data_IF_987495749096
#
_entry.id   IF_987495749096
#
_cell.length_a   1.000
_cell.length_b   1.000
_cell.length_c   1.000
_cell.angle_alpha   90.00
_cell.angle_beta   90.00
_cell.angle_gamma   90.00
#
_symmetry.space_group_name_H-M   'P 1'
#
loop_
_entity.id
_entity.type
_entity.pdbx_description
1 polymer ?
#
# COMPACT_ATOMS: atom_id res chain seq x y z
N UNK A 1 -18.62 4.06 15.79
CA UNK A 1 -17.80 4.39 14.70
C UNK A 1 -16.78 3.99 14.87
N UNK A 2 -15.99 4.74 14.11
CA UNK A 2 -14.59 4.02 14.33
C UNK A 2 -13.46 4.22 15.30
N UNK A 3 -14.29 5.45 16.23
CA UNK A 3 -13.53 5.48 17.04
C UNK A 3 -12.90 5.15 17.43
N UNK A 4 -11.38 5.14 16.53
CA UNK A 4 -10.52 5.01 16.68
C UNK A 4 -10.08 3.61 16.76
N UNK A 5 -10.49 3.01 16.83
CA UNK A 5 -10.39 2.01 16.20
C UNK A 5 -9.64 1.43 15.53
N UNK A 6 -8.93 1.23 14.58
CA UNK A 6 -8.30 0.51 13.49
C UNK A 6 -8.01 1.66 12.50
N UNK A 7 -8.23 3.09 12.81
CA UNK A 7 -7.71 3.78 11.62
C UNK A 7 -6.13 4.11 11.93
N UNK A 8 -5.21 3.71 10.96
CA UNK A 8 -3.85 4.13 10.77
C UNK A 8 -3.58 4.51 9.48
N UNK A 9 -1.98 5.37 9.80
CA UNK A 9 -2.04 5.80 8.62
C UNK A 9 -0.67 5.23 7.89
N UNK A 10 -0.06 5.04 7.10
CA UNK A 10 1.29 4.07 6.72
C UNK A 10 2.02 5.07 5.92
N UNK A 11 3.22 5.59 6.02
CA UNK A 11 4.23 6.50 5.09
C UNK A 11 5.31 5.07 4.57
N UNK A 12 5.12 4.61 3.37
CA UNK A 12 5.89 3.67 3.19
C UNK A 12 6.82 3.51 3.23
N UNK A 13 7.73 4.36 3.07
CA UNK A 13 9.05 4.48 3.13
C UNK A 13 9.49 4.56 4.25
N UNK A 14 8.98 5.09 5.37
CA UNK A 14 9.09 5.14 6.46
C UNK A 14 9.17 3.87 7.30
N UNK A 15 7.69 3.27 7.45
CA UNK A 15 7.32 2.11 7.79
C UNK A 15 8.05 0.77 7.24
N UNK A 16 8.21 1.08 6.04
CA UNK A 16 9.01 -0.44 5.60
C UNK A 16 10.35 -0.41 5.82
N UNK A 17 11.39 0.59 6.11
CA UNK A 17 12.32 0.63 6.61
C UNK A 17 12.45 0.27 7.67
N UNK A 18 11.55 0.73 8.60
CA UNK A 18 11.32 0.14 10.15
C UNK A 18 11.59 -1.42 9.66
N UNK A 19 10.17 -1.78 9.31
CA UNK A 19 10.06 -3.16 9.61
C UNK A 19 11.33 -4.18 8.89
N UNK A 20 11.74 -3.76 7.68
CA UNK A 20 12.60 -4.55 7.66
C UNK A 20 13.86 -4.64 7.99
N UNK A 21 14.32 -3.63 9.36
CA UNK A 21 15.32 -3.66 10.09
C UNK A 21 14.90 -5.01 11.24
N UNK A 22 13.53 -5.05 11.30
CA UNK A 22 13.33 -6.17 12.52
C UNK A 22 13.30 -7.25 11.94
N UNK A 23 13.60 -7.49 10.80
CA UNK A 23 13.33 -8.96 10.20
C UNK A 23 14.10 -10.04 11.05
N UNK A 24 15.16 -10.04 11.75
CA UNK A 24 15.42 -10.67 12.21
C UNK A 24 15.68 -10.66 13.93
N UNK A 25 14.31 -9.99 14.29
CA UNK A 25 14.41 -9.85 15.61
C UNK A 25 12.22 -10.51 15.52
N UNK A 26 12.08 -11.93 15.39
CA UNK A 26 10.79 -12.33 14.74
C UNK A 26 10.04 -11.52 16.00
N UNK A 27 10.06 -11.46 17.03
CA UNK A 27 8.96 -11.52 18.32
C UNK A 27 8.61 -9.84 18.15
N UNK A 28 9.30 -8.92 17.61
CA UNK A 28 9.46 -7.42 17.69
C UNK A 28 8.32 -7.35 16.22
N UNK A 29 9.04 -8.38 15.10
CA UNK A 29 8.77 -7.73 14.05
C UNK A 29 7.51 -8.24 13.67
N UNK A 30 7.01 -8.80 14.19
CA UNK A 30 5.40 -9.86 14.43
C UNK A 30 4.47 -8.62 14.77
N UNK A 31 5.20 -8.37 15.93
CA UNK A 31 4.07 -7.51 16.90
C UNK A 31 4.26 -5.84 16.10
N UNK A 32 5.20 -5.54 14.96
CA UNK A 32 4.83 -3.93 14.91
C UNK A 32 4.17 -4.24 13.20
N UNK A 33 4.36 -5.71 12.61
CA UNK A 33 3.36 -5.56 11.34
C UNK A 33 2.34 -5.88 11.71
N UNK A 34 1.51 -6.58 12.90
CA UNK A 34 0.40 -6.40 13.05
C UNK A 34 -0.74 -5.60 13.13
N UNK A 35 -0.09 -4.49 13.34
CA UNK A 35 -0.57 -3.88 13.60
C UNK A 35 -0.91 -2.95 12.14
N UNK A 36 -0.40 -3.38 11.30
CA UNK A 36 -0.82 -2.99 9.79
C UNK A 36 -1.57 -3.58 9.23
N UNK A 37 -1.29 -5.19 9.45
CA UNK A 37 -2.17 -6.46 8.85
C UNK A 37 -3.76 -6.49 9.51
N UNK A 38 -4.09 -5.72 10.47
CA UNK A 38 -5.18 -5.92 11.32
C UNK A 38 -6.19 -4.30 11.05
N UNK A 39 -5.50 -3.65 11.01
CA UNK A 39 -6.09 -2.31 11.21
C UNK A 39 -7.63 -2.09 10.54
N UNK A 40 -8.39 -1.46 10.89
CA UNK A 40 -9.98 -1.65 10.03
C UNK A 40 -9.80 -0.66 8.84
N UNK A 41 -9.50 0.43 8.85
CA UNK A 41 -8.97 1.04 7.53
C UNK A 41 -7.32 1.39 7.72
N UNK A 42 -6.68 1.09 6.81
CA UNK A 42 -5.62 1.21 6.20
C UNK A 42 -5.16 2.51 5.24
N UNK A 43 -4.51 3.36 5.69
CA UNK A 43 -4.35 4.35 4.25
C UNK A 43 -2.62 3.84 4.20
N UNK A 44 -1.76 3.80 2.84
CA UNK A 44 -0.74 3.33 2.78
C UNK A 44 -0.21 4.66 1.70
N UNK A 45 0.37 5.40 2.23
CA UNK A 45 0.77 6.49 1.28
C UNK A 45 2.47 6.31 0.43
N UNK A 46 2.75 6.35 -0.46
CA UNK A 46 3.96 6.31 -1.27
C UNK A 46 4.05 4.53 -1.35
N UNK A 47 2.86 3.86 -2.00
CA UNK A 47 3.10 2.66 -1.77
C UNK A 47 4.24 2.08 -2.43
N UNK A 48 5.46 1.66 -2.17
CA UNK A 48 6.44 0.93 -3.13
C UNK A 48 7.36 2.01 -3.39
N UNK A 49 7.04 3.09 -3.07
CA UNK A 49 7.73 4.10 -3.74
C UNK A 49 9.22 3.72 -3.34
N UNK A 50 10.51 3.95 -4.32
CA UNK A 50 11.67 4.36 -3.97
C UNK A 50 12.86 5.49 -3.97
N UNK A 51 13.97 5.25 -4.42
CA UNK A 51 14.28 6.51 -4.27
C UNK A 51 15.18 6.42 -5.67
N UNK A 52 15.12 7.52 -6.60
CA UNK A 52 15.89 7.83 -7.77
C UNK A 52 14.83 6.98 -8.40
N UNK A 53 13.78 6.64 -8.88
CA UNK A 53 12.75 5.81 -10.06
C UNK A 53 13.95 4.00 -9.93
N UNK A 54 14.36 3.58 -8.88
CA UNK A 54 14.75 2.61 -8.69
C UNK A 54 13.45 1.35 -8.90
N UNK A 55 13.54 0.10 -8.61
CA UNK A 55 12.83 -0.58 -8.89
C UNK A 55 12.79 -1.25 -7.36
N UNK A 56 11.53 -1.39 -6.19
CA UNK A 56 11.36 -2.16 -5.25
C UNK A 56 12.81 -3.18 -4.80
N UNK A 57 13.11 -3.40 -3.91
CA UNK A 57 13.59 -4.89 -3.95
C UNK A 57 13.01 -5.82 -3.41
N UNK A 58 13.30 -7.17 -3.79
CA UNK A 58 12.77 -8.13 -3.17
C UNK A 58 12.39 -8.14 -1.37
N UNK A 59 13.04 -7.41 -0.95
CA UNK A 59 12.50 -6.99 0.37
C UNK A 59 11.29 -6.27 0.61
N UNK A 60 11.31 -5.10 -0.28
CA UNK A 60 10.10 -4.20 -0.07
C UNK A 60 8.82 -4.87 -0.80
N UNK A 61 8.73 -5.48 -1.96
CA UNK A 61 7.90 -6.55 -2.51
C UNK A 61 7.10 -7.82 -1.58
N UNK A 62 8.33 -8.55 -1.22
CA UNK A 62 7.80 -9.52 0.35
C UNK A 62 6.97 -8.93 1.25
N UNK A 63 7.30 -7.52 1.28
CA UNK A 63 6.76 -7.00 3.06
C UNK A 63 5.47 -6.59 2.17
N UNK A 64 5.85 -5.59 1.08
CA UNK A 64 3.97 -5.69 1.12
C UNK A 64 3.19 -6.70 0.77
N UNK A 65 3.72 -7.85 0.20
CA UNK A 65 2.70 -8.69 -0.06
C UNK A 65 2.25 -9.23 1.12
N UNK A 66 2.91 -9.64 2.12
CA UNK A 66 3.14 -9.82 3.27
C UNK A 66 1.72 -9.21 3.89
N UNK A 67 1.51 -8.10 4.08
CA UNK A 67 0.74 -7.42 4.31
C UNK A 67 -1.04 -7.04 4.03
N UNK A 68 -0.74 -7.01 2.48
CA UNK A 68 -1.59 -7.00 1.79
C UNK A 68 -2.73 -8.14 1.54
N UNK A 69 -1.38 -9.15 1.61
CA UNK A 69 -2.34 -10.44 1.36
C UNK A 69 -3.29 -10.74 2.49
N UNK A 70 -2.64 -10.45 4.23
CA UNK A 70 -3.08 -10.60 5.11
C UNK A 70 -4.78 -9.99 5.04
N UNK A 71 -4.49 -8.73 4.68
CA UNK A 71 -5.87 -7.97 4.94
C UNK A 71 -6.76 -8.48 3.70
N UNK A 72 -5.82 -8.98 2.61
CA UNK A 72 -6.90 -9.24 1.72
C UNK A 72 -8.01 -10.51 1.75
N UNK A 73 -7.13 -11.41 2.75
CA UNK A 73 -8.16 -12.48 3.29
C UNK A 73 -9.18 -11.96 4.32
N UNK A 74 -9.43 -10.70 4.57
CA UNK A 74 -10.13 -10.34 5.73
C UNK A 74 -11.02 -9.26 5.34
N UNK A 75 -12.85 -9.25 4.67
CA UNK A 75 -13.15 -8.82 3.88
C UNK A 75 -13.59 -7.60 4.78
N UNK A 76 -13.82 -7.52 6.10
CA UNK A 76 -14.38 -6.08 6.61
C UNK A 76 -12.81 -5.30 7.00
N UNK A 77 -11.73 -5.24 6.28
CA UNK A 77 -10.85 -4.46 6.57
C UNK A 77 -10.93 -3.52 5.01
N UNK A 78 -10.46 -2.47 5.33
CA UNK A 78 -10.55 -1.28 3.85
C UNK A 78 -9.27 -0.97 3.82
N UNK A 79 -8.66 -0.81 2.62
CA UNK A 79 -7.01 -0.34 2.32
C UNK A 79 -6.73 0.54 1.08
N UNK A 80 -6.63 1.59 2.05
CA UNK A 80 -6.62 2.61 0.57
C UNK A 80 -5.30 2.87 0.36
N UNK A 81 -5.02 2.89 -0.75
CA UNK A 81 -3.46 2.84 -1.18
C UNK A 81 -3.32 3.94 -1.99
N UNK A 82 -1.96 5.07 -2.16
CA UNK A 82 -1.61 6.21 -2.74
C UNK A 82 -0.11 5.99 -3.32
N UNK A 83 0.42 6.37 -4.37
CA UNK A 83 1.60 6.37 -5.16
C UNK A 83 1.62 6.47 -6.33
N UNK A 84 2.96 6.73 -6.72
CA UNK A 84 3.30 7.13 -8.60
C UNK A 84 2.93 5.56 -9.41
N UNK A 85 3.14 4.60 -8.51
CA UNK A 85 3.16 3.27 -9.55
C UNK A 85 1.59 2.88 -10.04
N UNK A 86 1.43 2.95 -10.60
CA UNK A 86 -0.04 2.67 -11.26
C UNK A 86 -0.48 0.91 -11.24
N UNK A 87 -1.39 0.82 -10.88
CA UNK A 87 -1.77 -1.27 -10.93
C UNK A 87 -0.85 -1.89 -11.58
N UNK A 88 -0.65 -1.62 -13.18
CA UNK A 88 -0.25 -2.34 -14.09
C UNK A 88 1.50 -2.37 -13.63
N UNK A 89 1.90 -1.71 -12.79
CA UNK A 89 3.26 -1.66 -12.58
C UNK A 89 3.11 -2.88 -11.54
N UNK A 90 2.67 -2.74 -10.34
CA UNK A 90 2.51 -3.65 -9.59
C UNK A 90 1.89 -5.02 -9.83
N UNK A 91 1.27 -5.00 -10.96
CA UNK A 91 1.01 -6.00 -11.11
C UNK A 91 2.66 -7.13 -11.95
N UNK A 92 3.30 -5.90 -12.79
CA UNK A 92 4.53 -6.42 -13.47
C UNK A 92 5.50 -6.76 -12.05
N UNK A 93 5.49 -5.92 -11.14
CA UNK A 93 6.33 -6.71 -9.84
C UNK A 93 5.88 -7.79 -9.24
N UNK A 94 4.63 -7.82 -8.66
CA UNK A 94 4.50 -9.20 -8.07
C UNK A 94 3.19 -8.97 -8.86
N UNK A 95 2.46 -10.25 -9.51
CA UNK A 95 1.45 -10.41 -10.11
C UNK A 95 0.23 -11.04 -8.89
N UNK A 96 0.60 -11.61 -8.17
CA UNK A 96 -0.35 -11.80 -7.08
C UNK A 96 -0.50 -10.85 -6.18
N UNK A 97 0.17 -9.97 -5.88
CA UNK A 97 -0.24 -8.53 -5.28
C UNK A 97 -1.25 -8.14 -5.86
N UNK A 98 -0.52 -7.67 -7.07
CA UNK A 98 -1.57 -6.74 -7.92
C UNK A 98 -2.99 -7.40 -8.24
N UNK A 99 -3.17 -8.66 -8.39
CA UNK A 99 -4.30 -8.94 -9.00
C UNK A 99 -5.49 -8.86 -7.17
N UNK A 100 -4.40 -9.17 -6.21
CA UNK A 100 -5.73 -9.19 -4.94
C UNK A 100 -5.55 -7.30 -4.97
N UNK A 101 -4.81 -6.87 -5.28
CA UNK A 101 -5.50 -4.98 -4.94
C UNK A 101 -6.29 -5.03 -6.24
N UNK A 102 -6.32 -5.26 -7.08
CA UNK A 102 -7.46 -5.17 -8.21
C UNK A 102 -8.98 -5.73 -7.46
N UNK A 103 -8.68 -6.91 -6.89
CA UNK A 103 -9.99 -7.18 -6.83
C UNK A 103 -10.36 -6.56 -5.87
N UNK A 104 -9.66 -5.79 -4.71
CA UNK A 104 -10.28 -5.38 -3.98
C UNK A 104 -10.56 -4.03 -3.96
N UNK A 105 -10.35 -3.13 -5.00
CA UNK A 105 -10.39 -2.33 -4.98
C UNK A 105 -11.71 -1.77 -6.26
N UNK A 106 -11.77 -3.12 -7.17
CA UNK A 106 -12.72 -2.71 -8.49
C UNK A 106 -13.04 -1.63 -8.84
N UNK A 107 -13.86 -1.25 -8.36
CA UNK A 107 -14.63 0.02 -9.54
C UNK A 107 -13.78 1.35 -8.53
N UNK A 108 -13.27 1.49 -7.48
CA UNK A 108 -12.71 2.03 -6.38
C UNK A 108 -11.77 3.07 -6.93
N UNK A 109 -10.91 2.54 -8.27
CA UNK A 109 -9.91 3.08 -7.92
C UNK A 109 -9.64 4.62 -9.06
N UNK A 110 -8.80 5.64 -8.92
CA UNK A 110 -8.84 6.54 -9.41
C UNK A 110 -6.89 6.45 -10.06
N UNK A 111 -7.05 6.94 -11.00
CA UNK A 111 -5.39 7.23 -11.88
C UNK A 111 -5.23 8.44 -12.21
N UNK A 112 -4.67 9.09 -11.58
CA UNK A 112 -3.89 10.87 -12.17
C UNK A 112 -2.51 10.49 -12.98
N UNK A 113 -2.86 11.04 -13.72
CA UNK A 113 -1.96 10.78 -15.39
C UNK A 113 -0.63 11.83 -15.13
N UNK A 114 0.08 11.36 -15.32
CA UNK A 114 1.46 12.42 -15.36
C UNK A 114 0.97 13.15 -16.78
N UNK A 115 1.32 14.58 -16.98
CA UNK A 115 1.24 14.79 -18.31
C UNK A 115 1.05 16.43 -18.20
N UNK A 116 0.76 17.09 -19.03
CA UNK A 116 0.37 18.75 -18.78
C UNK A 116 -0.72 18.38 -17.87
N UNK A 117 -0.96 19.64 -17.34
CA UNK A 117 -1.75 20.56 -16.41
C UNK A 117 -1.77 18.85 -15.22
N UNK A 118 -0.45 18.56 -15.16
CA UNK A 118 -0.65 18.10 -13.90
C UNK A 118 -0.65 18.23 -12.80
N UNK A 119 -1.27 19.25 -12.00
CA UNK A 119 -1.88 19.36 -11.08
C UNK A 119 -3.40 18.77 -11.02
N UNK A 120 -3.48 17.71 -11.45
CA UNK A 120 -4.30 16.93 -11.64
C UNK A 120 -5.06 16.89 -10.21
N UNK A 121 -4.58 16.62 -9.28
CA UNK A 121 -4.97 16.55 -7.94
C UNK A 121 -5.46 17.07 -7.35
N UNK A 122 -5.40 18.25 -8.09
CA UNK A 122 -6.65 19.36 -7.64
C UNK A 122 -7.55 19.71 -8.56
N UNK A 123 -8.04 18.33 -9.50
CA UNK A 123 -8.93 19.27 -10.16
C UNK A 123 -9.66 17.81 -10.85
N UNK A 124 -11.45 18.12 -10.37
CA UNK A 124 -12.15 17.02 -10.66
C UNK A 124 -12.11 15.97 -11.93
N UNK A 125 -11.49 16.68 -12.65
CA UNK A 125 -11.59 15.39 -13.91
C UNK A 125 -10.33 14.43 -13.44
N UNK A 126 -9.56 14.67 -12.39
CA UNK A 126 -8.98 13.57 -11.89
C UNK A 126 -9.60 12.21 -11.10
N UNK A 127 -10.99 12.97 -10.76
CA UNK A 127 -11.93 11.88 -10.15
C UNK A 127 -12.19 10.81 -11.25
N UNK A 128 -12.15 9.65 -11.31
CA UNK A 128 -13.02 9.22 -12.54
C UNK A 128 -12.77 8.16 -12.27
#
# INVERSE_FOLDING_TARGET
>A
MLQGKGVRYMIWTEEATKLKALKTDDENYAREINKWKTAEVLYIDDFLKTRNGALPTDGDINLAFEIINARYNNRTLRTIFSGERGLNEIMELDEAMGSRIYQRCGKYKLKIGWGEGRNYRTREEGVV
#
